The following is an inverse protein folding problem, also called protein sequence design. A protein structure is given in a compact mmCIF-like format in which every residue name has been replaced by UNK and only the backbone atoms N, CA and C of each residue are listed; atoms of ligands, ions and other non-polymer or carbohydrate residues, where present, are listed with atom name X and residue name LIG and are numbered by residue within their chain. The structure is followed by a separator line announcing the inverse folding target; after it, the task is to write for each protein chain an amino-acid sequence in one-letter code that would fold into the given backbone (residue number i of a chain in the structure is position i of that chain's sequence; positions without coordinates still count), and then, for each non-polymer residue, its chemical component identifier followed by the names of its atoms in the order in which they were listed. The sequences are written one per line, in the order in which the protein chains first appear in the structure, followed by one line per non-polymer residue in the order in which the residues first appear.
data_IF_835313444352
#
_entry.id   IF_835313444352
#
_cell.length_a   1.000
_cell.length_b   1.000
_cell.length_c   1.000
_cell.angle_alpha   90.00
_cell.angle_beta   90.00
_cell.angle_gamma   90.00
#
_symmetry.space_group_name_H-M   'P 1'
#
loop_
_entity.id
_entity.type
_entity.pdbx_description
1 polymer ?
#
# COMPACT_ATOMS: atom_id res chain seq x y z
N UNK A 1 -25.76 1.91 19.03
CA UNK A 1 -24.45 1.43 18.66
C UNK A 1 -23.21 1.75 17.81
N UNK A 2 -22.50 2.09 17.87
CA UNK A 2 -21.01 2.48 17.25
C UNK A 2 -21.13 1.64 15.83
N UNK A 3 -21.47 2.52 14.70
CA UNK A 3 -21.12 2.08 13.43
C UNK A 3 -19.42 1.56 13.23
N UNK A 4 -19.17 0.55 12.45
CA UNK A 4 -18.03 0.05 12.35
C UNK A 4 -17.11 1.08 11.19
N UNK A 5 -15.87 1.25 11.95
CA UNK A 5 -14.79 2.40 11.08
C UNK A 5 -14.65 2.08 9.55
N UNK A 6 -15.26 0.78 8.91
CA UNK A 6 -15.01 0.51 7.43
C UNK A 6 -16.24 1.06 7.09
N UNK A 7 -17.47 0.81 7.51
CA UNK A 7 -18.84 1.43 6.96
C UNK A 7 -19.08 2.89 6.85
N UNK A 8 -18.19 4.01 7.47
CA UNK A 8 -17.96 5.35 7.32
C UNK A 8 -17.76 5.48 6.11
N UNK A 9 -16.58 4.60 5.72
CA UNK A 9 -15.77 4.90 4.17
C UNK A 9 -16.54 4.35 3.14
N UNK A 10 -17.08 3.86 3.31
CA UNK A 10 -18.50 3.29 2.10
C UNK A 10 -19.28 4.03 0.99
N UNK A 11 -19.70 5.39 1.76
CA UNK A 11 -20.04 6.32 1.14
C UNK A 11 -19.12 7.04 0.29
N UNK A 12 -17.62 7.27 0.38
CA UNK A 12 -16.90 7.86 0.17
C UNK A 12 -15.93 6.94 -0.82
N UNK A 13 -15.97 5.86 -0.89
CA UNK A 13 -15.73 4.33 -1.98
C UNK A 13 -17.23 4.94 -3.28
N UNK A 14 -18.13 4.43 -2.42
CA UNK A 14 -19.56 5.02 -3.82
C UNK A 14 -19.29 6.23 -4.80
N UNK A 15 -19.03 7.28 -4.05
CA UNK A 15 -19.20 8.54 -4.65
C UNK A 15 -17.86 8.54 -5.66
N UNK A 16 -16.40 8.13 -5.04
CA UNK A 16 -15.09 7.58 -6.07
C UNK A 16 -15.72 7.04 -7.33
N UNK A 17 -16.54 5.97 -6.76
CA UNK A 17 -17.08 4.75 -8.26
C UNK A 17 -17.68 5.96 -9.02
N UNK A 18 -19.34 6.31 -8.32
CA UNK A 18 -20.17 7.36 -9.39
C UNK A 18 -19.58 8.79 -9.88
N UNK A 19 -17.94 8.95 -9.42
CA UNK A 19 -16.93 10.04 -10.16
C UNK A 19 -16.23 9.58 -11.27
N UNK A 20 -15.93 8.34 -11.39
CA UNK A 20 -15.17 7.38 -11.80
C UNK A 20 -13.96 8.10 -12.15
N UNK A 21 -13.86 8.59 -10.91
CA UNK A 21 -12.12 8.77 -10.36
C UNK A 21 -10.94 8.05 -11.02
N UNK A 22 -11.67 6.26 -10.43
CA UNK A 22 -10.23 5.19 -10.96
C UNK A 22 -10.10 5.55 -12.98
N UNK A 23 -11.00 5.72 -13.46
CA UNK A 23 -10.92 6.01 -14.71
C UNK A 23 -10.00 6.82 -15.34
N UNK A 24 -10.13 8.06 -14.52
CA UNK A 24 -9.51 9.22 -14.75
C UNK A 24 -8.04 9.00 -14.65
N UNK A 25 -7.37 8.46 -14.09
CA UNK A 25 -6.28 8.39 -13.23
C UNK A 25 -5.75 6.65 -14.02
N UNK A 26 -6.24 6.12 -14.44
CA UNK A 26 -5.45 4.72 -15.31
C UNK A 26 -5.27 5.20 -16.81
N UNK A 27 -6.47 6.72 -17.61
CA UNK A 27 -5.74 6.70 -18.78
C UNK A 27 -4.31 7.18 -18.50
N UNK A 28 -3.89 6.88 -19.86
CA UNK A 28 -2.43 7.59 -20.57
C UNK A 28 -2.25 9.16 -20.36
N UNK A 29 -3.81 9.51 -20.17
CA UNK A 29 -3.09 11.11 -20.61
C UNK A 29 -2.48 11.71 -19.07
N UNK A 30 -1.65 12.98 -18.73
CA UNK A 30 -0.93 13.18 -17.78
C UNK A 30 -1.83 14.08 -17.29
N UNK A 31 -3.23 13.53 -16.67
CA UNK A 31 -3.83 14.29 -15.47
C UNK A 31 -3.55 14.54 -14.10
N UNK A 32 -3.39 15.54 -13.45
CA UNK A 32 -3.26 15.47 -11.86
C UNK A 32 -4.39 14.57 -11.32
N UNK A 33 -3.56 13.91 -10.73
CA UNK A 33 -4.42 12.65 -10.18
C UNK A 33 -5.08 13.97 -8.59
N UNK A 34 -6.62 13.31 -8.48
CA UNK A 34 -7.68 14.16 -8.37
C UNK A 34 -7.18 13.56 -6.66
N UNK A 35 -7.33 14.88 -5.65
CA UNK A 35 -7.21 14.79 -4.20
C UNK A 35 -7.77 13.56 -3.51
N UNK A 36 -9.26 13.40 -3.96
CA UNK A 36 -9.96 12.52 -3.50
C UNK A 36 -9.53 11.36 -3.86
N UNK A 37 -8.97 11.09 -4.83
CA UNK A 37 -8.59 9.60 -5.15
C UNK A 37 -7.78 9.24 -4.75
N UNK A 38 -6.68 10.18 -4.18
CA UNK A 38 -5.28 9.85 -3.41
C UNK A 38 -5.96 9.67 -1.80
N UNK A 39 -6.83 10.12 -1.73
CA UNK A 39 -6.59 10.05 -0.19
C UNK A 39 -8.04 8.83 -0.25
N UNK A 40 -8.63 8.35 -1.01
CA UNK A 40 -9.29 7.43 -1.12
C UNK A 40 -8.39 6.03 -0.85
N UNK A 41 -7.34 6.25 -1.45
CA UNK A 41 -6.17 4.58 -2.27
C UNK A 41 -5.67 4.45 -1.04
N UNK A 42 -5.05 6.02 -0.33
CA UNK A 42 -4.69 5.37 1.23
C UNK A 42 -5.20 4.83 2.18
N UNK A 43 -6.73 5.34 2.20
CA UNK A 43 -7.71 4.81 3.15
C UNK A 43 -8.07 3.44 2.76
N UNK A 44 -8.09 2.91 1.37
CA UNK A 44 -8.90 2.05 0.85
C UNK A 44 -7.62 0.54 0.89
N UNK A 45 -6.47 0.79 0.93
CA UNK A 45 -5.14 0.34 1.23
C UNK A 45 -4.94 0.03 2.51
N UNK A 46 -4.75 0.98 3.07
CA UNK A 46 -4.67 0.21 4.74
C UNK A 46 -5.81 -0.09 5.37
N UNK A 47 -7.27 0.49 5.08
CA UNK A 47 -8.39 -0.27 5.56
C UNK A 47 -8.61 -1.99 5.31
N UNK A 48 -7.78 -2.31 3.85
CA UNK A 48 -7.82 -3.48 3.40
C UNK A 48 -7.36 -4.57 4.55
N UNK A 49 -6.06 -3.84 4.62
CA UNK A 49 -5.05 -4.97 5.52
C UNK A 49 -5.67 -5.02 6.28
N UNK A 50 -6.28 -3.75 7.43
CA UNK A 50 -6.97 -4.02 8.34
C UNK A 50 -8.04 -5.31 9.02
N UNK A 51 -8.83 -5.42 7.31
CA UNK A 51 -9.88 -6.52 7.46
C UNK A 51 -9.82 -7.48 7.03
N UNK A 52 -8.03 -8.22 6.35
CA UNK A 52 -7.98 -9.13 5.41
C UNK A 52 -8.10 -9.06 4.20
N UNK A 53 -8.78 -8.12 3.77
CA UNK A 53 -9.70 -8.24 2.55
C UNK A 53 -8.68 -8.09 1.03
N UNK A 54 -8.86 -8.12 -0.04
CA UNK A 54 -8.64 -7.05 -0.89
C UNK A 54 -8.72 -5.62 -0.74
N UNK A 55 -8.06 -4.76 -1.47
CA UNK A 55 -8.54 -3.13 -1.65
C UNK A 55 -9.50 -3.15 -2.78
N UNK A 56 -10.57 -2.34 -2.71
CA UNK A 56 -11.68 -2.11 -3.58
C UNK A 56 -11.48 -1.82 -5.08
N UNK A 57 -10.42 -1.03 -5.01
CA UNK A 57 -9.09 -0.06 -6.03
C UNK A 57 -8.40 -1.03 -7.05
N UNK A 58 -8.24 -2.28 -6.15
CA UNK A 58 -6.76 -3.23 -6.06
C UNK A 58 -6.25 -2.76 -7.51
N UNK A 59 -7.44 -3.00 -8.81
CA UNK A 59 -7.03 -2.98 -10.15
C UNK A 59 -6.17 -1.98 -10.25
N UNK A 60 -6.70 -0.54 -10.24
CA UNK A 60 -5.81 0.44 -10.25
C UNK A 60 -4.84 0.40 -9.82
N UNK A 61 -4.31 -0.26 -8.38
CA UNK A 61 -3.01 0.18 -8.15
C UNK A 61 -2.25 -0.75 -8.98
N UNK A 62 -2.53 -1.92 -8.93
CA UNK A 62 -1.69 -2.75 -10.02
C UNK A 62 -1.49 -2.39 -11.11
N UNK A 63 -2.44 -1.23 -12.17
CA UNK A 63 -2.27 -0.86 -13.34
C UNK A 63 -1.05 0.28 -13.32
N UNK A 64 -1.34 0.89 -11.83
CA UNK A 64 -0.35 2.13 -11.74
C UNK A 64 1.14 1.39 -11.67
N UNK A 65 1.06 0.45 -10.79
CA UNK A 65 2.45 -0.02 -10.26
C UNK A 65 3.09 -0.14 -11.45
N UNK A 66 2.53 -1.10 -12.56
CA UNK A 66 2.89 -1.29 -13.68
C UNK A 66 3.22 -0.52 -14.88
N UNK A 67 2.63 0.88 -14.62
CA UNK A 67 2.57 2.23 -15.72
C UNK A 67 4.02 2.59 -15.50
N UNK A 68 4.93 2.62 -17.38
CA UNK A 68 6.26 2.84 -16.76
C UNK A 68 5.74 5.04 -16.92
N UNK A 69 4.82 5.32 -17.65
CA UNK A 69 4.37 6.70 -17.51
C UNK A 69 4.07 7.13 -16.82
N UNK A 70 3.06 7.06 -15.98
CA UNK A 70 2.52 7.64 -14.86
C UNK A 70 2.01 6.65 -13.79
N UNK A 71 3.36 6.47 -13.18
CA UNK A 71 2.93 5.50 -11.94
C UNK A 71 2.39 6.07 -10.55
N UNK A 72 2.04 7.74 -10.77
CA UNK A 72 1.72 8.47 -9.29
C UNK A 72 0.58 8.21 -8.68
N UNK A 73 0.21 8.30 -7.89
CA UNK A 73 -1.35 8.55 -7.41
C UNK A 73 -1.00 9.83 -6.44
N UNK A 74 -0.05 9.90 -5.97
CA UNK A 74 0.36 11.46 -5.08
C UNK A 74 0.54 10.15 -3.43
N UNK A 75 0.42 9.37 -3.66
CA UNK A 75 0.30 9.07 -1.97
C UNK A 75 1.95 9.47 -1.26
N UNK A 76 2.84 9.30 -1.67
CA UNK A 76 4.16 10.22 -0.81
C UNK A 76 3.75 11.44 -0.93
N UNK A 77 3.40 12.56 -1.21
CA UNK A 77 2.79 13.59 -1.56
C UNK A 77 2.03 13.83 -0.08
N UNK A 78 0.65 13.24 -0.13
CA UNK A 78 -0.40 13.30 1.23
C UNK A 78 0.27 12.58 2.64
N UNK A 79 1.22 11.26 1.91
CA UNK A 79 1.08 10.46 3.52
C UNK A 79 2.86 10.34 3.76
N UNK A 80 3.62 10.21 2.79
CA UNK A 80 4.80 10.49 2.86
C UNK A 80 5.57 9.26 2.57
N UNK A 81 4.30 7.92 2.33
CA UNK A 81 5.17 6.97 1.85
C UNK A 81 4.99 7.01 0.10
N UNK A 82 6.31 6.58 -0.45
CA UNK A 82 6.41 6.09 -2.01
C UNK A 82 5.21 5.68 -2.32
N UNK A 83 4.17 5.89 -3.53
CA UNK A 83 3.09 5.08 -4.26
C UNK A 83 3.42 3.48 -4.36
N UNK A 84 5.04 3.08 -4.31
CA UNK A 84 5.05 2.32 -5.41
C UNK A 84 5.30 0.86 -3.63
N UNK A 85 5.24 1.56 -2.61
CA UNK A 85 5.53 1.09 -1.35
C UNK A 85 4.01 0.60 -1.03
N UNK A 86 2.87 1.67 -1.30
CA UNK A 86 1.80 1.38 -1.07
C UNK A 86 0.95 0.07 -1.94
N UNK A 87 1.43 0.19 -3.68
CA UNK A 87 0.71 -1.12 -4.61
C UNK A 87 1.15 -2.12 -3.52
N UNK A 88 2.89 -2.22 -3.20
CA UNK A 88 2.93 -3.39 -2.72
C UNK A 88 2.14 -4.27 -1.64
N UNK A 89 1.88 -3.41 -0.68
CA UNK A 89 0.94 -3.21 0.52
C UNK A 89 -0.02 -4.29 0.10
N UNK A 90 -0.62 -3.20 -1.23
CA UNK A 90 -2.08 -3.48 -1.65
C UNK A 90 -1.72 -5.03 -2.21
N UNK A 91 -0.84 -5.35 -2.87
CA UNK A 91 -0.77 -6.94 -3.51
C UNK A 91 -0.90 -7.64 -2.26
N UNK A 92 0.54 -7.51 -1.42
CA UNK A 92 -0.11 -8.46 -0.13
C UNK A 92 -1.51 -8.55 0.65
N UNK A 93 -2.27 -7.80 0.32
CA UNK A 93 -3.55 -7.83 0.91
C UNK A 93 -4.33 -8.47 -0.10
N UNK A 94 -4.37 -8.41 -1.01
CA UNK A 94 -4.82 -9.33 -2.26
C UNK A 94 -4.67 -10.50 -1.57
N UNK A 95 -3.53 -10.89 -1.95
CA UNK A 95 -2.71 -12.00 -1.53
C UNK A 95 -3.26 -12.78 0.00
N UNK A 96 -3.19 -12.18 0.93
CA UNK A 96 -4.37 -12.50 2.20
C UNK A 96 -5.55 -12.57 1.31
N UNK A 97 -6.19 -12.00 1.26
CA UNK A 97 -7.42 -12.22 0.44
C UNK A 97 -7.53 -14.06 -0.03
N UNK A 98 -6.98 -13.79 -0.64
CA UNK A 98 -6.97 -14.95 -1.45
C UNK A 98 -6.80 -16.42 -0.54
N UNK A 99 -5.07 -16.38 0.06
CA UNK A 99 -5.18 -17.10 0.82
C UNK A 99 -6.41 -17.59 1.69
N UNK A 100 -6.92 -16.68 2.02
CA UNK A 100 -8.33 -17.34 2.99
C UNK A 100 -9.17 -18.06 1.83
N UNK A 101 -9.91 -17.59 0.65
CA UNK A 101 -10.09 -18.19 0.14
C UNK A 101 -9.90 -19.49 -0.21
N UNK A 102 -8.65 -20.13 -0.08
CA UNK A 102 -8.26 -21.31 -0.46
C UNK A 102 -6.96 -21.80 -0.87
N UNK A 103 -6.72 -20.54 -1.71
CA UNK A 103 -5.08 -20.36 -2.30
C UNK A 103 -4.34 -21.99 -1.41
N UNK A 104 -3.73 -22.63 -2.42
CA UNK A 104 -2.63 -23.36 -1.93
C UNK A 104 -0.87 -23.45 -1.22
N UNK A 105 -0.45 -23.93 -0.44
CA UNK A 105 0.70 -23.14 0.15
C UNK A 105 1.79 -23.31 -0.42
N UNK A 106 1.58 -24.22 -1.80
CA UNK A 106 3.07 -24.02 -2.56
C UNK A 106 2.86 -22.72 -3.81
N UNK A 107 1.97 -22.06 -4.22
CA UNK A 107 1.32 -21.56 -4.72
C UNK A 107 1.28 -19.85 -3.70
N UNK A 108 1.18 -20.20 -3.09
CA UNK A 108 1.34 -19.04 -2.08
C UNK A 108 2.52 -18.39 -1.41
N UNK A 109 3.61 -19.53 -0.99
CA UNK A 109 5.39 -19.64 -1.32
C UNK A 109 5.41 -18.75 -2.28
N UNK A 110 5.43 -18.80 -3.54
CA UNK A 110 5.58 -18.54 -4.77
C UNK A 110 5.60 -17.10 -4.97
N UNK A 111 4.10 -16.69 -4.72
CA UNK A 111 3.67 -15.05 -4.53
C UNK A 111 4.18 -14.72 -3.36
N UNK A 112 4.64 -15.03 -2.27
CA UNK A 112 5.48 -14.65 -1.16
C UNK A 112 7.02 -14.17 -1.28
N UNK A 113 7.55 -14.93 -1.98
CA UNK A 113 8.61 -14.35 -2.65
C UNK A 113 9.04 -13.88 -3.47
N UNK A 114 7.72 -13.97 -4.45
CA UNK A 114 7.79 -12.67 -5.37
C UNK A 114 7.82 -11.38 -4.80
N UNK A 115 6.81 -10.77 -3.96
CA UNK A 115 6.53 -9.85 -3.71
C UNK A 115 7.66 -9.89 -2.46
N UNK A 116 8.36 -10.44 -1.84
CA UNK A 116 9.47 -9.97 -1.03
C UNK A 116 10.93 -9.58 -1.76
N UNK A 117 11.17 -10.11 -3.14
CA UNK A 117 12.32 -9.69 -4.34
C UNK A 117 11.45 -8.19 -4.94
N UNK A 118 10.32 -7.56 -4.72
CA UNK A 118 9.64 -6.91 -5.26
C UNK A 118 9.80 -5.76 -4.36
N UNK A 119 9.92 -5.58 -3.12
CA UNK A 119 9.86 -5.05 -1.92
C UNK A 119 11.14 -5.07 -2.00
N UNK A 120 12.56 -5.58 -1.86
CA UNK A 120 13.98 -4.92 -1.96
C UNK A 120 14.08 -4.59 -3.12
N UNK A 121 13.72 -4.61 -4.17
CA UNK A 121 14.00 -3.47 -5.44
C UNK A 121 13.50 -2.50 -4.87
N UNK A 122 13.03 -1.72 -3.63
CA UNK A 122 12.08 -0.30 -2.93
C UNK A 122 13.51 0.23 -2.37
N UNK A 123 14.52 -1.09 -1.71
CA UNK A 123 15.49 -0.78 -0.97
C UNK A 123 16.66 -0.50 -1.06
N UNK A 124 17.06 -0.62 -2.62
CA UNK A 124 18.40 -0.10 -3.35
C UNK A 124 18.70 1.47 -3.23
N UNK A 125 19.71 1.68 -2.47
CA UNK A 125 20.26 3.17 -2.57
C UNK A 125 20.01 3.66 -1.26
N UNK A 126 18.84 3.21 -0.59
CA UNK A 126 18.27 3.63 0.88
C UNK A 126 18.99 3.93 2.06
N UNK A 127 19.11 4.21 2.86
CA UNK A 127 20.18 4.44 4.35
C UNK A 127 19.16 4.41 5.10
N UNK A 128 19.82 3.59 6.14
CA UNK A 128 18.72 3.46 7.56
C UNK A 128 18.22 5.26 7.84
N UNK A 129 16.79 4.78 8.85
CA UNK A 129 16.38 6.28 8.99
C UNK A 129 17.27 7.11 9.53
N UNK A 130 16.91 7.95 8.90
CA UNK A 130 17.99 9.52 9.96
C UNK A 130 16.74 10.34 10.81
N UNK A 131 17.36 11.19 11.96
CA UNK A 131 16.50 12.55 12.30
C UNK A 131 16.27 13.49 11.36
N UNK A 132 14.78 13.28 10.97
CA UNK A 132 14.53 14.49 9.79
C UNK A 132 14.62 15.82 10.39
N UNK A 133 15.65 16.47 11.09
CA UNK A 133 15.19 17.72 11.31
C UNK A 133 16.97 17.78 11.40
N UNK A 134 17.30 19.11 10.97
CA UNK A 134 19.02 19.57 10.46
C UNK A 134 19.31 20.51 11.86
N UNK A 135 20.73 20.82 11.83
CA UNK A 135 21.23 21.39 13.03
C UNK A 135 20.49 22.54 13.49
N UNK A 136 19.58 23.45 12.83
CA UNK A 136 18.51 24.22 13.12
C UNK A 136 17.09 23.92 13.75
N UNK A 137 17.27 22.68 13.93
CA UNK A 137 16.02 21.93 14.63
C UNK A 137 14.43 22.38 13.53
N UNK A 138 15.04 22.75 11.93
CA UNK A 138 14.15 22.77 11.13
C UNK A 138 13.72 21.56 10.94
N UNK A 139 12.78 20.45 10.07
CA UNK A 139 11.99 19.50 9.57
C UNK A 139 12.38 19.29 7.95
N UNK A 140 13.13 18.65 7.90
CA UNK A 140 13.06 17.89 5.99
C UNK A 140 12.10 17.27 5.82
N UNK A 141 11.02 17.69 5.20
CA UNK A 141 9.96 17.07 4.59
C UNK A 141 10.32 15.56 3.65
N UNK A 142 11.61 15.91 2.90
CA UNK A 142 12.19 14.52 2.19
C UNK A 142 12.65 13.55 2.82
N UNK A 143 13.05 14.33 4.02
CA UNK A 143 13.86 13.07 4.81
C UNK A 143 13.17 12.67 5.90
N UNK A 144 11.52 13.10 6.02
CA UNK A 144 11.07 12.44 6.67
C UNK A 144 10.29 11.44 6.04
N UNK A 145 10.00 11.82 4.52
CA UNK A 145 9.32 11.04 3.53
C UNK A 145 10.12 10.09 3.80
N UNK A 146 11.44 9.51 3.50
CA UNK A 146 12.18 8.84 3.23
C UNK A 146 12.20 7.85 4.71
N UNK A 147 12.26 7.98 5.87
CA UNK A 147 11.79 7.55 7.11
C UNK A 147 10.34 7.14 6.99
N UNK A 148 9.33 7.57 6.78
CA UNK A 148 7.98 6.81 6.65
C UNK A 148 8.34 5.59 5.71
N UNK A 149 8.88 5.94 4.15
CA UNK A 149 8.85 5.08 3.27
C UNK A 149 9.49 3.73 4.07
N UNK A 150 10.36 3.75 4.70
CA UNK A 150 11.60 2.51 5.28
C UNK A 150 10.58 2.22 5.96
N UNK A 151 9.70 2.94 6.69
CA UNK A 151 8.64 2.26 7.77
C UNK A 151 7.60 1.50 7.04
N UNK A 152 7.05 1.77 6.26
CA UNK A 152 5.99 0.76 5.61
C UNK A 152 6.62 -0.14 4.93
N UNK A 153 7.74 0.22 4.38
CA UNK A 153 8.23 -0.99 3.51
C UNK A 153 8.61 -2.34 4.88
N UNK A 154 8.97 -2.06 5.95
CA UNK A 154 9.51 -3.08 7.19
C UNK A 154 8.03 -3.15 7.09
N UNK A 155 6.98 -2.46 7.89
CA UNK A 155 5.44 -3.07 7.79
C UNK A 155 5.16 -4.17 6.70
N UNK A 156 5.04 -3.86 5.71
CA UNK A 156 4.96 -4.89 4.45
C UNK A 156 5.88 -6.05 4.39
N UNK A 157 6.95 -6.25 4.67
CA UNK A 157 8.10 -6.99 4.96
C UNK A 157 7.20 -7.90 6.35
N UNK A 158 6.78 -7.39 7.06
CA UNK A 158 6.30 -7.97 8.26
C UNK A 158 4.54 -8.48 8.03
N UNK A 159 4.49 -7.94 7.42
CA UNK A 159 2.70 -8.51 7.07
C UNK A 159 2.81 -9.42 6.23
N UNK A 160 3.54 -9.73 4.98
CA UNK A 160 4.30 -10.33 4.10
C UNK A 160 4.66 -11.85 4.75
N UNK A 161 5.64 -11.96 5.63
CA UNK A 161 5.45 -12.73 6.13
C UNK A 161 4.74 -13.37 7.28
N UNK A 162 3.88 -13.03 7.66
CA UNK A 162 2.61 -13.08 8.49
C UNK A 162 1.87 -14.18 7.26
N UNK A 163 1.88 -14.20 6.09
CA UNK A 163 1.14 -15.09 5.59
C UNK A 163 2.03 -16.39 5.18
N UNK A 164 3.25 -16.66 5.72
CA UNK A 164 3.15 -17.69 5.20
C UNK A 164 2.94 -18.95 6.36
N UNK A 165 2.69 -20.51 5.20
CA UNK A 165 2.23 -21.50 6.02
C UNK A 165 2.82 -21.87 7.66
N UNK A 166 2.07 -21.81 8.52
CA UNK A 166 2.80 -22.22 10.18
C UNK A 166 2.62 -20.86 11.07
N UNK A 167 3.26 -19.76 10.33
CA UNK A 167 3.47 -18.78 11.33
C UNK A 167 2.14 -18.39 12.02
N UNK A 168 2.39 -18.06 13.48
CA UNK A 168 1.29 -17.96 14.70
C UNK A 168 1.78 -17.00 15.07
N UNK A 169 1.17 -16.08 15.32
CA UNK A 169 1.85 -14.91 16.09
C UNK A 169 1.78 -14.89 17.79
N UNK A 170 1.07 -16.26 18.09
CA UNK A 170 1.37 -16.57 19.48
C UNK A 170 2.66 -17.72 19.64
N UNK A 171 3.22 -18.26 18.63
CA UNK A 171 3.87 -18.87 18.80
C UNK A 171 5.46 -18.85 19.62
N UNK A 172 5.90 -19.34 20.20
CA UNK A 172 7.28 -19.42 20.89
C UNK A 172 8.32 -18.65 20.37
N UNK A 173 8.82 -17.66 20.94
CA UNK A 173 10.84 -17.53 20.36
C UNK A 173 11.80 -18.48 20.41
#
# INVERSE_FOLDING_TARGET
PDIPWHQHFQAAISLVQKLDLPRLVSDETPVQTPFNMTLTAWIDILGATMQGQAPTFAHTYREKHLSPTNPSLGLRELMGCEDRVMYLISEIACLEALKREGMDDITLCQHVHALGEQIGLTEVGDTSPKLPFNASGTLSPKQLSRNLTTAFRLAARIYLCSLVPGFNPAQPS
#
